data_IF_544586167397
#
_entry.id   IF_544586167397
#
_cell.length_a   1.000
_cell.length_b   1.000
_cell.length_c   1.000
_cell.angle_alpha   90.00
_cell.angle_beta   90.00
_cell.angle_gamma   90.00
#
_symmetry.space_group_name_H-M   'P 1'
#
loop_
_entity.id
_entity.type
_entity.pdbx_description
1 polymer ?
#
# COMPACT_ATOMS: atom_id res chain seq x y z
N UNK A 1 -49.86 -2.29 12.43
CA UNK A 1 -48.56 -2.83 12.46
C UNK A 1 -47.28 -1.79 12.62
N UNK A 2 -46.54 -1.87 13.72
CA UNK A 2 -45.38 -1.01 14.44
C UNK A 2 -44.10 -1.34 13.15
N UNK A 3 -43.70 0.24 13.06
CA UNK A 3 -42.42 -0.13 11.85
C UNK A 3 -41.58 -0.75 12.72
N UNK A 4 -40.35 -1.33 12.03
CA UNK A 4 -38.89 -1.49 12.83
C UNK A 4 -38.26 -0.31 13.66
N UNK A 5 -37.94 -0.23 14.38
CA UNK A 5 -36.90 0.66 15.01
C UNK A 5 -34.91 0.66 14.31
N UNK A 6 -34.86 1.29 13.60
CA UNK A 6 -33.94 1.04 13.41
C UNK A 6 -32.93 1.21 14.49
N UNK A 7 -32.19 0.38 15.41
CA UNK A 7 -31.10 0.93 16.12
C UNK A 7 -30.35 1.46 15.64
N UNK A 8 -30.10 2.81 15.77
CA UNK A 8 -28.76 3.63 15.71
C UNK A 8 -27.60 3.18 16.44
N UNK A 9 -26.79 3.32 16.63
CA UNK A 9 -25.58 2.90 17.50
C UNK A 9 -25.48 3.90 18.17
N UNK A 10 -25.40 4.51 19.70
CA UNK A 10 -25.42 5.51 20.57
C UNK A 10 -23.94 6.53 19.63
N UNK A 11 -24.38 7.54 19.36
CA UNK A 11 -23.18 8.48 18.93
C UNK A 11 -21.40 8.00 19.20
N UNK A 12 -21.76 8.03 20.63
CA UNK A 12 -20.67 7.28 21.78
C UNK A 12 -20.03 6.35 21.20
N UNK A 13 -20.65 5.10 20.40
CA UNK A 13 -20.17 3.88 20.26
C UNK A 13 -19.24 4.08 18.83
N UNK A 14 -19.93 4.64 17.97
CA UNK A 14 -19.10 5.18 16.83
C UNK A 14 -18.16 5.68 17.09
N UNK A 15 -17.39 6.98 17.81
CA UNK A 15 -16.65 7.61 18.07
C UNK A 15 -15.86 6.66 18.63
N UNK A 16 -16.15 5.64 19.74
CA UNK A 16 -14.89 4.70 20.53
C UNK A 16 -14.58 3.85 19.72
N UNK A 17 -15.03 3.09 18.46
CA UNK A 17 -14.94 2.55 17.35
C UNK A 17 -14.24 3.33 16.93
N UNK A 18 -14.53 4.38 16.06
CA UNK A 18 -13.69 5.29 14.89
C UNK A 18 -12.30 5.44 16.46
N UNK A 19 -12.15 5.82 17.18
CA UNK A 19 -10.66 6.10 18.32
C UNK A 19 -10.38 4.72 17.90
N UNK A 20 -10.43 3.47 17.95
CA UNK A 20 -10.15 2.47 18.40
C UNK A 20 -8.97 1.72 16.78
N UNK A 21 -10.12 2.14 15.63
CA UNK A 21 -9.68 2.07 14.57
C UNK A 21 -8.75 3.14 13.52
N UNK A 22 -8.42 4.51 14.38
CA UNK A 22 -7.99 5.56 13.66
C UNK A 22 -6.87 5.61 14.74
N UNK A 23 -6.30 4.23 15.50
CA UNK A 23 -5.14 4.16 16.00
C UNK A 23 -3.89 3.23 15.39
N UNK A 24 -4.58 2.81 14.46
CA UNK A 24 -3.37 1.98 13.32
C UNK A 24 -4.06 1.93 12.13
N UNK A 25 -5.35 2.28 11.75
CA UNK A 25 -5.78 2.70 9.93
C UNK A 25 -5.86 3.86 10.04
N UNK A 26 -5.42 4.65 8.86
CA UNK A 26 -5.48 5.67 8.01
C UNK A 26 -7.58 5.76 7.76
N UNK A 27 -7.93 7.02 7.23
CA UNK A 27 -9.42 7.27 7.89
C UNK A 27 -10.29 6.83 6.58
N UNK A 28 -9.60 6.13 5.45
CA UNK A 28 -9.94 5.97 4.35
C UNK A 28 -10.44 4.62 4.69
N UNK A 29 -9.31 3.68 5.33
CA UNK A 29 -9.72 1.99 5.52
C UNK A 29 -10.43 2.45 7.32
N UNK A 30 -10.58 3.43 7.42
CA UNK A 30 -11.34 3.15 8.98
C UNK A 30 -12.95 3.13 8.66
N UNK A 31 -12.91 3.86 7.03
CA UNK A 31 -14.53 3.77 6.65
C UNK A 31 -14.75 2.73 5.87
N UNK A 32 -13.59 2.05 5.17
CA UNK A 32 -13.75 0.83 4.50
C UNK A 32 -14.18 -0.49 5.84
N UNK A 33 -13.63 -0.44 7.15
CA UNK A 33 -14.22 -0.91 7.83
C UNK A 33 -14.87 -0.98 8.52
N UNK A 34 -15.60 0.25 8.69
CA UNK A 34 -17.26 0.61 9.56
C UNK A 34 -17.88 0.50 8.67
N UNK A 35 -17.91 0.45 7.06
CA UNK A 35 -19.12 -0.30 6.22
C UNK A 35 -18.97 -1.58 6.54
N UNK A 36 -17.91 -2.71 6.06
CA UNK A 36 -17.59 -3.91 6.49
C UNK A 36 -18.22 -4.58 7.80
N UNK A 37 -18.13 -3.84 9.13
CA UNK A 37 -19.05 -4.05 10.48
C UNK A 37 -20.13 -3.77 10.27
N UNK A 38 -20.88 -3.29 9.30
CA UNK A 38 -22.22 -2.38 9.35
C UNK A 38 -22.51 -1.77 10.30
N UNK A 39 -21.68 -0.80 11.33
CA UNK A 39 -21.90 0.82 11.80
C UNK A 39 -22.42 1.90 10.75
N UNK A 40 -23.78 1.45 11.46
CA UNK A 40 -24.44 3.07 10.64
C UNK A 40 -23.90 3.92 10.63
N UNK A 41 -24.19 4.94 10.02
CA UNK A 41 -24.03 6.43 10.52
C UNK A 41 -25.09 6.91 10.65
N UNK A 42 -25.27 8.19 11.29
CA UNK A 42 -26.36 9.06 12.39
C UNK A 42 -27.46 9.19 11.03
N UNK A 43 -27.21 9.32 9.74
CA UNK A 43 -28.10 9.51 8.70
C UNK A 43 -28.33 7.78 7.79
N UNK A 44 -27.86 6.95 8.25
CA UNK A 44 -27.85 5.52 7.23
C UNK A 44 -27.45 5.47 5.93
N UNK A 45 -26.24 6.49 5.97
CA UNK A 45 -25.46 6.83 4.49
C UNK A 45 -23.95 5.95 5.15
N UNK A 46 -23.19 5.50 3.71
CA UNK A 46 -22.00 4.55 4.18
C UNK A 46 -20.98 5.51 4.59
N UNK A 47 -19.79 5.01 5.61
CA UNK A 47 -19.08 5.60 5.87
C UNK A 47 -18.16 6.10 4.73
N UNK A 48 -17.28 7.10 4.73
CA UNK A 48 -16.51 7.83 3.69
C UNK A 48 -15.75 8.41 4.54
N UNK A 49 -14.33 8.71 3.79
CA UNK A 49 -13.10 9.24 4.79
C UNK A 49 -13.25 10.60 5.23
N UNK A 50 -14.31 11.59 4.70
CA UNK A 50 -14.44 12.84 4.88
C UNK A 50 -15.39 12.66 5.88
N UNK A 51 -16.39 11.75 6.46
CA UNK A 51 -17.46 11.19 7.64
C UNK A 51 -16.37 10.98 9.13
N UNK A 52 -15.31 10.00 8.57
CA UNK A 52 -14.17 9.69 9.73
C UNK A 52 -13.74 10.65 10.29
N UNK A 53 -13.32 11.72 8.88
CA UNK A 53 -12.44 12.48 9.45
C UNK A 53 -13.46 13.91 10.38
N UNK A 54 -14.64 13.88 9.90
CA UNK A 54 -16.06 15.02 10.49
C UNK A 54 -15.85 14.37 12.29
N UNK A 55 -15.88 13.16 12.20
CA UNK A 55 -16.25 12.09 13.32
C UNK A 55 -15.31 12.12 14.63
N UNK A 56 -13.85 12.50 13.38
CA UNK A 56 -13.02 12.24 14.22
C UNK A 56 -12.00 14.01 15.21
N UNK A 57 -12.70 14.80 13.98
CA UNK A 57 -12.39 16.20 14.66
C UNK A 57 -12.98 16.68 15.66
N UNK A 58 -14.63 16.09 15.78
CA UNK A 58 -15.50 16.38 16.43
C UNK A 58 -15.61 15.83 18.20
N UNK A 59 -14.35 14.67 17.65
CA UNK A 59 -14.70 14.03 18.86
C UNK A 59 -12.87 13.72 19.48
N UNK A 60 -11.85 14.86 19.27
CA UNK A 60 -10.69 14.96 19.55
C UNK A 60 -9.66 14.17 19.34
N UNK A 61 -10.42 12.88 18.25
CA UNK A 61 -9.56 11.66 17.92
C UNK A 61 -8.42 11.74 17.08
N UNK A 62 -7.08 11.71 17.87
CA UNK A 62 -5.98 11.56 17.08
C UNK A 62 -6.01 10.67 15.47
N UNK A 63 -4.94 11.02 14.77
CA UNK A 63 -4.98 9.84 13.26
C UNK A 63 -3.90 9.04 13.74
N UNK A 64 -3.61 8.01 13.25
CA UNK A 64 -3.16 6.96 12.90
C UNK A 64 -2.20 7.41 10.56
N UNK A 65 -3.25 8.26 10.54
CA UNK A 65 -2.82 8.87 8.49
C UNK A 65 -2.11 10.28 9.13
N UNK A 66 -1.20 10.30 9.16
CA UNK A 66 -0.45 11.81 8.82
C UNK A 66 -0.54 11.98 7.36
N UNK A 67 -2.12 12.83 7.36
CA UNK A 67 -1.86 13.55 6.50
C UNK A 67 -1.01 15.17 6.59
N UNK A 68 -0.81 15.24 7.80
CA UNK A 68 0.33 16.44 8.22
C UNK A 68 0.51 16.31 9.70
N UNK A 69 1.82 15.12 9.72
CA UNK A 69 2.03 15.31 10.50
C UNK A 69 3.72 15.58 10.27
N UNK A 70 4.24 16.50 11.13
CA UNK A 70 5.58 17.10 10.95
C UNK A 70 6.82 15.90 11.43
N UNK A 71 6.09 14.78 11.99
CA UNK A 71 7.39 13.80 12.18
C UNK A 71 7.40 12.54 11.12
N UNK A 72 8.45 12.42 10.75
CA UNK A 72 8.77 11.36 9.82
C UNK A 72 8.85 10.07 10.62
N UNK A 73 8.36 8.92 9.66
CA UNK A 73 8.20 7.69 9.95
C UNK A 73 6.98 6.76 9.48
N UNK A 74 6.63 5.74 9.48
CA UNK A 74 5.33 5.16 9.15
C UNK A 74 4.20 5.84 9.40
N UNK A 75 3.48 5.68 8.85
CA UNK A 75 1.62 5.55 9.15
C UNK A 75 1.39 4.36 10.11
N UNK A 76 0.15 4.19 10.55
CA UNK A 76 -0.32 3.53 11.27
C UNK A 76 -0.46 2.13 10.49
N UNK A 77 -0.61 1.46 9.34
CA UNK A 77 -0.49 0.96 8.37
C UNK A 77 1.32 0.19 8.06
N UNK A 78 1.98 0.84 8.88
CA UNK A 78 3.35 0.84 7.87
C UNK A 78 3.69 1.50 6.74
N UNK A 79 2.97 2.11 5.87
CA UNK A 79 3.24 2.79 4.37
C UNK A 79 4.25 4.08 4.99
N UNK A 80 5.10 4.41 4.59
CA UNK A 80 5.76 5.57 4.89
C UNK A 80 5.44 6.67 3.12
N UNK A 81 5.92 7.91 3.71
CA UNK A 81 5.81 8.88 2.64
C UNK A 81 6.53 8.70 1.62
N UNK A 82 6.18 8.97 0.02
CA UNK A 82 7.35 9.03 -1.00
C UNK A 82 8.34 9.61 -0.79
N UNK A 83 8.27 11.18 0.09
CA UNK A 83 9.56 11.73 0.28
C UNK A 83 10.82 11.08 1.21
N UNK A 84 9.94 10.65 2.37
CA UNK A 84 11.34 9.74 2.84
C UNK A 84 11.36 8.34 2.38
N UNK A 85 10.56 7.51 1.68
CA UNK A 85 11.19 6.67 0.81
C UNK A 85 12.17 7.01 -0.07
N UNK A 86 12.01 8.25 -1.28
CA UNK A 86 13.28 8.72 -1.70
C UNK A 86 14.50 8.63 -0.72
N UNK A 87 14.65 9.36 0.04
CA UNK A 87 15.70 9.78 1.33
C UNK A 87 16.28 8.45 1.45
N UNK A 88 15.32 7.25 1.71
CA UNK A 88 15.94 6.41 2.03
C UNK A 88 17.06 5.40 1.22
N UNK A 89 16.33 5.38 0.25
CA UNK A 89 16.37 5.12 -1.29
C UNK A 89 17.63 5.48 -2.24
N UNK A 90 17.86 6.96 -1.18
CA UNK A 90 18.72 7.86 -2.45
C UNK A 90 18.66 8.16 -3.83
N UNK A 91 17.01 8.32 -4.36
CA UNK A 91 16.70 8.55 -5.23
C UNK A 91 15.60 9.45 -5.17
N UNK A 92 14.86 10.23 -6.47
CA UNK A 92 13.89 10.99 -6.39
C UNK A 92 12.68 10.63 -6.44
N UNK A 93 12.12 11.56 -6.03
CA UNK A 93 10.65 11.69 -5.36
C UNK A 93 9.60 10.97 -6.62
N UNK A 94 9.99 11.44 -7.82
CA UNK A 94 9.47 11.14 -9.51
C UNK A 94 9.79 9.51 -9.31
N UNK A 95 10.76 9.00 -8.96
CA UNK A 95 11.19 7.34 -9.28
C UNK A 95 10.67 6.38 -8.15
N UNK A 96 10.03 6.78 -7.08
CA UNK A 96 9.27 6.24 -6.58
C UNK A 96 7.63 6.18 -6.77
N UNK A 97 7.25 7.32 -7.13
CA UNK A 97 6.22 7.20 -7.79
C UNK A 97 5.64 6.41 -9.13
N UNK A 98 6.58 6.69 -10.05
CA UNK A 98 6.93 5.98 -11.06
C UNK A 98 6.62 4.67 -10.83
N UNK A 99 7.45 3.78 -9.67
CA UNK A 99 7.88 2.41 -9.67
C UNK A 99 6.81 2.04 -8.79
N UNK A 100 5.69 2.67 -8.30
CA UNK A 100 4.74 2.68 -7.57
C UNK A 100 3.33 2.37 -8.67
N UNK A 101 3.38 2.69 -9.88
CA UNK A 101 2.80 2.95 -10.87
C UNK A 101 2.75 1.53 -11.59
N UNK A 102 4.02 1.74 -11.79
CA UNK A 102 4.69 0.48 -12.83
C UNK A 102 4.26 -0.90 -11.62
N UNK A 103 4.32 -1.24 -10.60
CA UNK A 103 3.86 -2.09 -9.61
C UNK A 103 4.98 -2.65 -9.37
N UNK A 104 5.88 -1.84 -9.04
CA UNK A 104 7.35 -2.77 -8.43
C UNK A 104 7.32 -2.30 -6.96
N UNK A 105 6.44 -1.00 -6.45
CA UNK A 105 6.75 -0.67 -5.36
C UNK A 105 4.96 -0.80 -5.04
N UNK A 106 4.83 -1.59 -3.69
CA UNK A 106 3.48 -1.72 -2.79
C UNK A 106 3.21 -0.56 -2.37
N UNK A 107 1.84 0.02 -2.36
CA UNK A 107 1.48 1.36 -1.79
C UNK A 107 -0.17 1.65 -2.13
N UNK A 108 -0.60 2.83 -1.35
CA UNK A 108 -1.85 3.66 -1.13
C UNK A 108 -1.73 4.73 -1.45
N UNK A 109 -2.61 5.11 -2.52
CA UNK A 109 -3.14 6.17 -3.17
C UNK A 109 -4.66 6.42 -3.48
N UNK A 110 -4.91 7.48 -2.40
CA UNK A 110 -7.05 7.29 -2.19
C UNK A 110 -7.55 7.85 -3.82
N UNK A 111 -6.75 8.73 -3.74
CA UNK A 111 -6.87 9.64 -5.60
C UNK A 111 -5.63 10.35 -6.15
N UNK A 112 -5.91 10.62 -7.20
CA UNK A 112 -4.98 10.80 -8.38
C UNK A 112 -3.96 12.17 -7.80
N UNK A 113 -4.81 13.06 -7.08
CA UNK A 113 -4.40 14.20 -6.35
C UNK A 113 -3.84 14.25 -4.90
N UNK A 114 -4.05 12.91 -4.16
CA UNK A 114 -3.82 12.62 -2.44
C UNK A 114 -2.07 11.80 -2.44
N UNK A 115 -1.63 12.21 -1.48
CA UNK A 115 -0.19 11.71 -1.11
C UNK A 115 -0.33 9.88 -1.16
N UNK A 116 0.63 9.98 -2.01
CA UNK A 116 0.87 8.48 -2.22
C UNK A 116 2.17 7.84 -1.22
N UNK A 117 1.28 6.95 -0.52
CA UNK A 117 2.34 6.09 0.52
C UNK A 117 2.64 4.54 -0.21
N UNK A 118 3.61 4.65 0.30
CA UNK A 118 4.36 3.04 -0.22
C UNK A 118 5.32 2.66 0.57
N UNK A 119 5.12 0.97 0.45
CA UNK A 119 5.34 -0.09 1.72
C UNK A 119 7.22 0.55 1.41
N UNK A 120 8.18 0.38 2.36
CA UNK A 120 9.16 0.01 2.32
C UNK A 120 10.16 -0.85 4.05
N UNK A 121 9.97 -1.36 3.91
CA UNK A 121 10.35 -2.48 4.76
C UNK A 121 12.16 -2.47 4.53
N UNK A 122 12.69 -3.13 5.60
CA UNK A 122 14.53 -3.21 5.30
C UNK A 122 14.40 -4.62 4.39
N UNK A 123 13.95 -5.20 3.89
CA UNK A 123 14.45 -6.14 2.68
C UNK A 123 13.73 -5.41 1.27
N UNK A 124 13.28 -4.31 1.26
CA UNK A 124 12.66 -3.88 0.35
C UNK A 124 14.11 -2.70 0.55
N UNK A 125 14.44 -2.31 1.05
CA UNK A 125 15.69 -1.26 1.32
C UNK A 125 16.81 -2.33 1.02
N UNK A 126 17.00 -3.34 0.93
CA UNK A 126 18.16 -4.20 0.27
C UNK A 126 17.66 -4.56 -0.91
N UNK A 127 16.49 -4.78 -1.76
CA UNK A 127 16.25 -4.98 -2.95
C UNK A 127 16.52 -3.67 -3.93
N UNK A 128 16.24 -2.78 -3.51
CA UNK A 128 15.53 -1.27 -4.20
C UNK A 128 16.95 -0.37 -4.18
N UNK A 129 17.70 -0.11 -3.32
CA UNK A 129 18.72 0.38 -3.07
C UNK A 129 19.72 0.94 -4.35
N UNK A 130 19.60 -0.54 -5.42
CA UNK A 130 20.65 -0.33 -6.32
C UNK A 130 22.24 -0.92 -5.96
N UNK A 131 22.19 -1.53 -4.59
CA UNK A 131 23.54 -2.26 -4.10
C UNK A 131 23.29 -4.20 -4.80
N UNK A 132 22.09 -4.05 -4.32
CA UNK A 132 21.82 -5.48 -4.89
C UNK A 132 22.85 -6.08 -6.14
N UNK A 133 23.47 -7.31 -5.99
CA UNK A 133 23.86 -7.87 -7.31
C UNK A 133 22.73 -9.40 -7.63
N UNK A 134 23.60 -9.54 -9.02
CA UNK A 134 22.51 -10.59 -9.66
C UNK A 134 23.03 -11.78 -9.06
N UNK A 135 21.60 -12.66 -8.76
CA UNK A 135 20.92 -13.39 -8.12
C UNK A 135 20.57 -14.52 -9.24
N UNK A 136 21.42 -16.57 -8.84
CA UNK A 136 20.20 -17.41 -10.05
C UNK A 136 18.79 -17.33 -10.15
N UNK A 137 18.38 -17.20 -11.07
CA UNK A 137 16.77 -17.23 -11.20
C UNK A 137 16.40 -16.22 -11.37
N UNK A 138 16.94 -14.95 -11.22
CA UNK A 138 16.75 -13.16 -11.63
C UNK A 138 16.49 -13.32 -12.74
N UNK A 139 15.42 -12.64 -13.64
CA UNK A 139 14.71 -12.41 -14.73
C UNK A 139 14.79 -10.79 -14.79
N UNK A 140 15.32 -10.51 -15.77
CA UNK A 140 15.09 -8.85 -16.29
C UNK A 140 13.78 -8.54 -16.84
N UNK A 141 12.98 -7.65 -16.41
CA UNK A 141 11.80 -7.21 -16.16
C UNK A 141 11.73 -7.17 -18.06
N UNK A 142 12.24 -6.94 -18.71
CA UNK A 142 12.50 -6.24 -20.61
C UNK A 142 12.73 -8.13 -21.18
N UNK A 143 13.04 -9.01 -20.62
CA UNK A 143 13.12 -10.66 -20.66
C UNK A 143 11.89 -11.40 -20.62
N UNK A 144 11.09 -10.68 -19.14
CA UNK A 144 10.48 -11.59 -18.46
C UNK A 144 8.91 -11.89 -19.56
N UNK A 145 8.64 -11.22 -20.47
CA UNK A 145 7.18 -11.34 -21.27
C UNK A 145 8.19 -12.85 -21.85
N UNK A 146 9.14 -12.78 -22.60
CA UNK A 146 9.75 -13.64 -22.94
C UNK A 146 10.03 -15.31 -22.34
N UNK A 147 10.56 -14.95 -21.33
CA UNK A 147 10.98 -15.91 -20.67
C UNK A 147 10.06 -16.97 -19.86
N UNK A 148 9.29 -15.60 -18.92
CA UNK A 148 8.39 -16.61 -18.39
C UNK A 148 6.62 -16.68 -18.66
N UNK A 149 6.86 -15.78 -20.28
CA UNK A 149 5.07 -16.24 -20.77
C UNK A 149 4.48 -15.05 -19.91
N UNK A 150 4.87 -14.32 -19.11
CA UNK A 150 3.90 -13.17 -18.13
C UNK A 150 3.70 -11.98 -18.58
N UNK A 151 2.40 -11.50 -18.73
CA UNK A 151 2.18 -10.39 -19.61
C UNK A 151 2.29 -9.46 -18.08
N UNK A 152 2.39 -7.73 -18.83
CA UNK A 152 2.54 -6.99 -17.20
C UNK A 152 1.98 -6.92 -16.24
N UNK A 153 0.15 -7.40 -16.48
CA UNK A 153 -0.55 -7.59 -15.65
C UNK A 153 -0.42 -8.91 -15.07
N UNK A 154 -0.05 -9.80 -15.37
CA UNK A 154 0.15 -11.01 -14.35
C UNK A 154 1.42 -10.37 -13.72
N UNK A 155 2.46 -10.03 -14.21
CA UNK A 155 3.32 -9.77 -13.50
C UNK A 155 3.56 -8.94 -12.27
N UNK A 156 2.63 -7.91 -12.77
CA UNK A 156 2.02 -6.82 -11.06
C UNK A 156 1.82 -7.45 -10.22
N UNK A 157 0.06 -8.83 -10.64
CA UNK A 157 -0.71 -9.37 -9.72
C UNK A 157 0.38 -10.46 -8.93
N UNK A 158 1.53 -11.09 -9.19
CA UNK A 158 2.52 -11.72 -8.98
C UNK A 158 3.34 -11.10 -7.74
N UNK A 159 3.71 -9.94 -8.37
CA UNK A 159 4.64 -8.69 -7.56
C UNK A 159 3.19 -8.81 -6.10
N UNK A 160 1.71 -7.83 -6.15
CA UNK A 160 0.76 -7.80 -5.25
C UNK A 160 0.78 -9.14 -4.31
N UNK A 161 1.17 -10.51 -4.65
CA UNK A 161 0.71 -11.69 -4.02
C UNK A 161 2.19 -12.00 -3.67
N UNK A 162 3.15 -11.18 -3.36
CA UNK A 162 4.61 -11.37 -3.19
C UNK A 162 5.20 -12.42 -3.72
N UNK A 163 4.96 -13.50 -5.26
CA UNK A 163 5.24 -14.19 -5.36
C UNK A 163 6.46 -14.08 -6.46
N UNK A 164 6.59 -12.72 -6.81
CA UNK A 164 7.87 -11.93 -7.35
C UNK A 164 8.00 -11.11 -7.04
N UNK A 165 9.43 -11.06 -6.85
CA UNK A 165 10.18 -10.05 -5.48
C UNK A 165 10.79 -9.08 -6.90
N UNK A 166 10.81 -7.67 -6.43
CA UNK A 166 11.32 -6.57 -7.96
C UNK A 166 12.75 -6.38 -6.82
N UNK A 167 14.07 -5.94 -7.96
CA UNK A 167 15.18 -6.13 -7.51
C UNK A 167 15.63 -4.74 -8.39
N UNK A 168 16.69 -4.06 -8.16
CA UNK A 168 17.22 -2.66 -8.91
C UNK A 168 18.19 -3.28 -8.78
N UNK A 169 18.80 -3.46 -9.99
CA UNK A 169 20.17 -3.78 -9.73
C UNK A 169 21.01 -2.66 -10.92
N UNK A 170 22.42 -2.10 -9.96
CA UNK A 170 23.03 -1.10 -11.33
C UNK A 170 24.10 -2.25 -12.09
N UNK A 171 23.74 -2.22 -13.32
CA UNK A 171 24.06 -2.98 -14.77
C UNK A 171 25.20 -2.00 -15.17
N UNK A 172 25.88 -1.65 -15.16
CA UNK A 172 27.18 -0.47 -15.47
C UNK A 172 26.84 0.44 -15.06
N UNK A 173 26.96 1.68 -15.85
CA UNK A 173 26.04 3.30 -15.32
C UNK A 173 24.31 3.21 -15.56
N UNK A 174 23.90 2.67 -15.61
CA UNK A 174 22.08 2.35 -15.68
C UNK A 174 21.53 1.04 -14.48
N UNK A 175 20.44 1.64 -13.78
CA UNK A 175 20.39 0.64 -13.18
C UNK A 175 18.75 0.14 -14.27
N UNK A 176 18.61 -0.97 -13.74
CA UNK A 176 17.53 -2.36 -14.19
C UNK A 176 17.28 -2.87 -13.44
N UNK A 177 16.03 -3.55 -14.32
CA UNK A 177 14.79 -4.16 -12.79
C UNK A 177 14.83 -5.49 -13.13
N UNK A 178 14.50 -6.48 -12.18
CA UNK A 178 15.13 -7.74 -12.47
C UNK A 178 13.66 -8.25 -10.91
N UNK A 179 13.29 -9.36 -11.68
CA UNK A 179 12.25 -9.91 -10.99
C UNK A 179 12.67 -11.63 -10.32
N UNK A 180 12.76 -11.68 -9.57
CA UNK A 180 13.18 -13.01 -8.97
C UNK A 180 11.85 -13.96 -7.93
N UNK A 181 11.35 -15.11 -8.44
CA UNK A 181 10.75 -15.80 -7.85
C UNK A 181 10.91 -15.58 -6.32
N UNK A 182 9.94 -15.59 -5.73
CA UNK A 182 10.10 -15.93 -4.27
C UNK A 182 9.81 -17.72 -3.61
N UNK A 183 9.70 -18.06 -4.19
CA UNK A 183 10.21 -19.65 -4.57
C UNK A 183 11.09 -20.00 -5.63
N UNK A 184 12.20 -20.91 -5.36
CA UNK A 184 12.76 -21.23 -6.60
C UNK A 184 12.04 -22.03 -7.21
N UNK A 185 11.38 -23.31 -6.66
CA UNK A 185 10.55 -24.40 -7.09
C UNK A 185 9.29 -24.12 -8.32
N UNK A 186 9.06 -22.62 -7.55
CA UNK A 186 8.00 -22.09 -9.04
C UNK A 186 8.49 -21.78 -10.21
N UNK A 187 9.83 -21.88 -10.54
CA UNK A 187 10.73 -21.70 -11.67
C UNK A 187 10.08 -22.29 -12.69
N UNK A 188 10.08 -23.57 -12.01
CA UNK A 188 9.48 -24.72 -13.12
C UNK A 188 8.08 -24.63 -13.35
N UNK A 189 7.38 -23.92 -12.84
CA UNK A 189 5.59 -24.05 -12.89
C UNK A 189 5.42 -22.48 -13.84
N UNK A 190 6.78 -21.48 -13.72
CA UNK A 190 6.78 -20.24 -14.66
C UNK A 190 6.19 -20.08 -15.96
N UNK A 191 6.14 -21.18 -16.66
CA UNK A 191 6.14 -21.44 -18.24
C UNK A 191 5.14 -22.42 -18.77
N UNK A 192 3.85 -22.90 -17.36
CA UNK A 192 2.98 -23.60 -17.60
C UNK A 192 1.82 -22.81 -16.71
N UNK A 193 0.75 -22.16 -17.32
CA UNK A 193 -0.68 -21.93 -17.82
C UNK A 193 -0.52 -20.98 -18.93
#
# INVERSE_FOLDING_TARGET
MPRPRHGTPPAVAVAERVRQLAARLPDHQVAEQLNEEGFPTATGLPWTLARVRAVRRKHHIPSACPYTTPNCGPRGDGLVKVGEAAQSLGVNRSMITDWFHQGYLQGSQHGSRSALWVRLGEDDLHRLNGAASYQAGMVAVEEAGERLNLDEKLIRDRIEQGRLLPYRLRVDQRCRWFLLPHNPTECDRLGAL
#
